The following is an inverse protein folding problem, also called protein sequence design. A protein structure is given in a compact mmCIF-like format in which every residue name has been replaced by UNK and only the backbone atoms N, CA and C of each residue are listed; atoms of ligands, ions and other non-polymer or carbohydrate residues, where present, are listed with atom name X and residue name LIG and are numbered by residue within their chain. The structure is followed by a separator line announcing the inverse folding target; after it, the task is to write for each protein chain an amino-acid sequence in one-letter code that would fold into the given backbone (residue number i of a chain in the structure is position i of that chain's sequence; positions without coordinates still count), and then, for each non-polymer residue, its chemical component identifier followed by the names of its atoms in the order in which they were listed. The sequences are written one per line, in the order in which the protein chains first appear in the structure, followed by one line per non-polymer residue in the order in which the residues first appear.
data_IF_067571082665
#
_entry.id   IF_067571082665
#
_cell.length_a   1.000
_cell.length_b   1.000
_cell.length_c   1.000
_cell.angle_alpha   90.00
_cell.angle_beta   90.00
_cell.angle_gamma   90.00
#
_symmetry.space_group_name_H-M   'P 1'
#
loop_
_entity.id
_entity.type
_entity.pdbx_description
1 polymer ?
#
# COMPACT_ATOMS: atom_id res chain seq x y z
N UNK A 1 -18.78 12.13 15.17
CA UNK A 1 -19.71 12.94 15.04
C UNK A 1 -19.74 14.15 16.14
N UNK A 2 -19.44 13.81 16.80
CA UNK A 2 -18.70 14.79 18.35
C UNK A 2 -18.16 15.92 17.43
N UNK A 3 -16.89 16.06 16.92
CA UNK A 3 -16.22 16.58 16.26
C UNK A 3 -16.64 17.79 15.24
N UNK A 4 -17.52 17.22 14.29
CA UNK A 4 -17.81 17.90 13.28
C UNK A 4 -18.70 19.08 13.61
N UNK A 5 -19.95 18.67 14.88
CA UNK A 5 -20.56 19.82 15.57
C UNK A 5 -19.85 20.71 16.42
N UNK A 6 -19.00 20.61 16.79
CA UNK A 6 -18.11 21.61 17.46
C UNK A 6 -17.60 22.81 16.46
N UNK A 7 -16.81 22.33 15.30
CA UNK A 7 -16.49 22.63 14.54
C UNK A 7 -17.70 23.82 13.13
N UNK A 8 -18.91 23.43 13.57
CA UNK A 8 -20.08 23.77 12.44
C UNK A 8 -20.04 23.07 11.33
N UNK A 9 -19.58 22.07 10.43
CA UNK A 9 -19.33 21.51 9.71
C UNK A 9 -20.90 20.77 9.25
N UNK A 10 -21.94 21.20 9.01
CA UNK A 10 -22.94 20.13 7.89
C UNK A 10 -22.30 19.23 6.98
N UNK A 11 -21.32 18.33 7.22
CA UNK A 11 -21.31 17.50 6.43
C UNK A 11 -21.52 15.74 7.10
N UNK A 12 -21.94 15.35 6.26
CA UNK A 12 -21.79 13.62 6.54
C UNK A 12 -20.18 13.18 6.46
N UNK A 13 -19.42 13.31 7.46
CA UNK A 13 -17.96 13.29 7.61
C UNK A 13 -17.48 11.60 7.08
N UNK A 14 -18.45 10.26 7.00
CA UNK A 14 -18.43 9.36 6.43
C UNK A 14 -18.65 9.62 4.85
N UNK A 15 -19.50 10.15 4.25
CA UNK A 15 -19.30 10.51 2.71
C UNK A 15 -18.07 11.42 2.41
N UNK A 16 -17.93 12.16 2.65
CA UNK A 16 -16.50 12.74 2.81
C UNK A 16 -15.40 12.12 2.83
N UNK A 17 -15.27 11.37 3.41
CA UNK A 17 -14.42 10.26 3.86
C UNK A 17 -14.19 9.39 3.05
N UNK A 18 -15.16 8.83 2.28
CA UNK A 18 -14.81 8.05 1.35
C UNK A 18 -14.91 8.52 -0.22
N UNK A 19 -15.66 9.66 -0.17
CA UNK A 19 -15.20 10.36 -1.73
C UNK A 19 -14.12 10.62 -1.73
N UNK A 20 -13.02 11.43 -0.42
CA UNK A 20 -11.35 11.48 -0.43
C UNK A 20 -10.47 10.61 -0.83
N UNK A 21 -11.15 9.40 -0.19
CA UNK A 21 -10.28 7.80 -0.59
C UNK A 21 -10.64 7.45 -1.58
N UNK A 22 -11.79 7.69 -2.01
CA UNK A 22 -12.44 7.03 -3.84
C UNK A 22 -12.90 5.72 -3.52
N UNK A 23 -13.23 5.21 -2.70
CA UNK A 23 -13.59 3.43 -2.28
C UNK A 23 -14.97 3.62 -1.71
N UNK A 24 -15.62 2.57 -2.27
CA UNK A 24 -17.03 1.79 -1.94
C UNK A 24 -16.67 1.55 -0.71
N UNK A 25 -18.02 1.62 0.11
CA UNK A 25 -18.38 1.34 1.73
C UNK A 25 -17.79 -0.10 2.15
N UNK A 26 -17.98 -0.97 0.81
CA UNK A 26 -17.39 -2.45 1.23
C UNK A 26 -15.89 -2.74 1.01
N UNK A 27 -15.49 -2.04 0.43
CA UNK A 27 -13.56 -1.93 0.55
C UNK A 27 -13.07 -1.20 1.44
N UNK A 28 -13.30 -0.74 2.52
CA UNK A 28 -12.82 -0.18 3.25
C UNK A 28 -12.72 -1.18 3.97
N UNK A 29 -12.69 -2.25 4.64
CA UNK A 29 -11.55 -3.49 4.88
C UNK A 29 -10.44 -3.50 4.23
N UNK A 30 -10.18 -3.18 3.04
CA UNK A 30 -9.40 -3.21 2.38
C UNK A 30 -8.42 -2.23 2.50
N UNK A 31 -8.85 -0.56 3.03
CA UNK A 31 -8.16 0.27 3.28
C UNK A 31 -6.91 0.58 4.19
N UNK A 32 -5.80 0.67 3.35
CA UNK A 32 -4.36 0.85 4.25
C UNK A 32 -4.39 -0.90 4.37
N UNK A 33 -4.74 -2.08 3.78
CA UNK A 33 -3.77 -3.45 4.06
C UNK A 33 -2.58 -2.98 3.13
N UNK A 34 -2.18 -2.07 2.31
CA UNK A 34 -1.24 -2.36 1.36
C UNK A 34 -0.42 -0.69 1.70
N UNK A 35 0.84 -0.40 2.12
CA UNK A 35 1.23 0.99 2.42
C UNK A 35 2.41 0.61 1.54
N UNK A 36 2.43 1.93 0.50
CA UNK A 36 3.65 2.19 -0.51
C UNK A 36 4.03 3.35 0.41
N UNK A 37 5.58 3.24 0.01
CA UNK A 37 6.84 4.19 0.72
C UNK A 37 7.70 4.86 -0.96
N UNK A 38 7.44 6.17 -0.86
CA UNK A 38 8.03 7.02 -1.90
C UNK A 38 8.88 7.76 -1.25
N UNK A 39 10.03 7.49 -1.34
CA UNK A 39 11.02 8.44 -0.54
C UNK A 39 11.85 9.46 -2.40
N UNK A 40 11.38 10.74 -2.42
CA UNK A 40 11.44 11.43 -3.64
C UNK A 40 12.85 12.54 -3.10
N UNK A 41 13.79 12.85 -3.91
CA UNK A 41 14.90 13.66 -3.30
C UNK A 41 15.79 14.00 -4.55
N UNK A 42 16.86 14.66 -4.22
CA UNK A 42 17.57 15.03 -5.55
C UNK A 42 18.43 14.12 -5.86
N UNK A 43 19.02 13.81 -4.81
CA UNK A 43 19.66 12.33 -5.11
C UNK A 43 19.37 11.51 -3.31
N UNK A 44 20.41 10.30 -3.87
CA UNK A 44 20.17 9.37 -2.69
C UNK A 44 21.92 9.09 -2.48
N UNK A 45 22.01 9.54 -1.13
CA UNK A 45 23.67 8.82 -0.78
C UNK A 45 23.61 7.18 -0.30
N UNK A 46 24.68 6.51 -0.63
CA UNK A 46 24.75 4.94 -0.21
C UNK A 46 24.38 4.50 0.56
N UNK A 47 24.40 5.16 1.80
CA UNK A 47 23.52 4.43 3.12
C UNK A 47 22.17 4.58 2.91
N UNK A 48 21.62 5.28 2.46
CA UNK A 48 20.22 5.20 2.32
C UNK A 48 19.87 4.24 1.05
N UNK A 49 20.36 3.81 0.02
CA UNK A 49 20.02 3.39 -0.99
C UNK A 49 20.38 1.38 -0.37
N UNK A 50 21.14 1.80 0.68
CA UNK A 50 21.13 0.39 1.24
C UNK A 50 20.15 -0.58 2.41
N UNK A 51 20.07 0.74 3.12
CA UNK A 51 18.93 0.63 3.79
C UNK A 51 17.33 0.46 3.08
N UNK A 52 17.01 1.21 2.02
CA UNK A 52 15.96 0.75 0.82
C UNK A 52 16.20 -0.47 0.55
N UNK A 53 16.88 -0.76 0.05
CA UNK A 53 17.37 -2.51 -0.75
C UNK A 53 17.14 -3.53 0.96
N UNK A 54 17.64 -3.01 2.20
CA UNK A 54 17.62 -3.97 2.67
C UNK A 54 15.59 -3.91 3.26
N UNK A 55 15.21 -3.09 3.62
CA UNK A 55 13.79 -3.06 3.64
C UNK A 55 12.66 -3.63 2.64
N UNK A 56 13.38 -3.74 1.35
CA UNK A 56 12.74 -4.57 -0.12
C UNK A 56 12.44 -5.75 0.10
N UNK A 57 13.81 -6.28 0.26
CA UNK A 57 13.94 -7.50 0.82
C UNK A 57 13.36 -7.98 2.48
N UNK A 58 12.65 -7.31 2.94
CA UNK A 58 11.75 -7.66 3.96
C UNK A 58 10.44 -7.44 3.61
N UNK A 59 9.73 -7.39 2.63
CA UNK A 59 8.83 -6.92 1.48
C UNK A 59 7.80 -5.99 1.91
N UNK A 60 8.81 -5.02 2.21
CA UNK A 60 8.15 -3.63 2.48
C UNK A 60 8.57 -2.48 1.44
N UNK A 61 6.91 -2.72 0.50
CA UNK A 61 6.86 -1.31 -0.97
C UNK A 61 7.44 -0.31 -0.74
N UNK A 62 8.93 -0.35 -0.78
CA UNK A 62 9.40 1.37 -0.53
C UNK A 62 9.87 1.39 -2.21
N UNK A 63 10.47 2.48 -2.49
CA UNK A 63 10.76 3.41 -3.90
C UNK A 63 11.65 4.37 -3.63
N UNK A 64 12.63 4.80 -4.34
CA UNK A 64 13.41 6.17 -4.82
C UNK A 64 13.38 6.36 -6.13
N UNK A 65 12.49 7.20 -5.81
CA UNK A 65 12.94 8.61 -7.02
C UNK A 65 13.84 9.96 -6.75
N UNK A 66 14.49 9.99 -8.18
CA UNK A 66 15.40 11.51 -7.93
C UNK A 66 14.14 12.35 -8.73
N UNK A 67 14.48 13.46 -8.07
CA UNK A 67 13.64 14.43 -8.60
C UNK A 67 14.21 15.79 -9.22
N UNK A 68 14.70 15.54 -10.60
CA UNK A 68 15.82 16.90 -10.98
C UNK A 68 15.26 18.04 -11.84
N UNK A 69 15.11 19.19 -10.87
CA UNK A 69 14.13 20.50 -11.93
C UNK A 69 15.19 21.08 -12.84
N UNK A 70 14.58 21.57 -13.62
CA UNK A 70 14.81 21.93 -14.96
C UNK A 70 14.42 23.41 -14.83
N UNK A 71 14.82 24.50 -15.39
CA UNK A 71 14.00 25.68 -15.84
C UNK A 71 14.03 25.84 -17.15
N UNK A 72 12.86 25.96 -17.85
CA UNK A 72 12.58 26.41 -19.62
C UNK A 72 11.93 27.80 -19.60
N UNK A 73 12.69 28.19 -19.38
CA UNK A 73 11.75 29.97 -20.00
C UNK A 73 11.43 30.56 -18.16
N UNK A 74 10.25 30.58 -18.23
CA UNK A 74 9.49 31.16 -16.55
C UNK A 74 8.99 29.73 -16.05
N UNK A 75 9.02 28.76 -16.93
CA UNK A 75 8.75 27.37 -16.40
C UNK A 75 9.59 26.53 -15.74
N UNK A 76 8.96 25.81 -14.73
CA UNK A 76 9.53 24.81 -13.58
C UNK A 76 9.68 23.21 -14.31
N UNK A 77 10.26 22.47 -15.02
CA UNK A 77 9.92 21.16 -15.30
C UNK A 77 10.93 20.47 -14.08
N UNK A 78 10.08 19.29 -13.92
CA UNK A 78 10.43 18.27 -12.91
C UNK A 78 10.66 17.10 -13.70
N UNK A 79 11.85 16.52 -13.80
CA UNK A 79 12.40 15.05 -14.55
C UNK A 79 12.01 14.19 -13.00
N UNK A 80 11.14 13.19 -12.73
CA UNK A 80 11.11 11.97 -11.86
C UNK A 80 11.41 10.62 -12.18
N UNK A 81 12.05 10.33 -11.90
CA UNK A 81 13.16 8.71 -12.43
C UNK A 81 13.17 8.30 -11.14
N UNK A 82 12.86 6.37 -11.37
CA UNK A 82 12.70 5.75 -10.54
C UNK A 82 14.43 5.13 -10.26
N UNK A 83 14.83 5.35 -9.38
CA UNK A 83 16.18 4.81 -8.94
C UNK A 83 16.22 3.08 -8.15
N UNK A 84 15.53 2.84 -7.90
CA UNK A 84 15.41 1.50 -6.73
C UNK A 84 14.22 1.55 -6.85
N UNK A 85 13.45 0.08 -7.32
CA UNK A 85 14.23 -0.36 -8.33
C UNK A 85 14.18 -0.27 -9.57
N UNK A 86 15.45 -0.12 -10.02
CA UNK A 86 15.66 -0.04 -11.59
C UNK A 86 14.56 -0.09 -12.30
N UNK A 87 13.74 0.43 -13.15
CA UNK A 87 12.29 0.20 -13.86
C UNK A 87 12.48 -1.43 -14.30
N UNK A 88 13.22 -1.86 -14.70
CA UNK A 88 14.14 -3.10 -15.47
C UNK A 88 13.87 -4.50 -14.61
N UNK A 89 13.95 -4.27 -13.02
CA UNK A 89 13.75 -4.89 -12.56
C UNK A 89 12.81 -4.87 -11.83
N UNK A 90 11.97 -3.71 -11.79
CA UNK A 90 10.67 -3.82 -11.17
C UNK A 90 9.48 -5.10 -12.22
N UNK A 91 9.38 -4.77 -13.65
CA UNK A 91 8.88 -5.86 -14.42
C UNK A 91 8.82 -7.35 -13.87
N UNK A 92 10.34 -8.02 -13.52
CA UNK A 92 10.29 -9.19 -12.96
C UNK A 92 9.76 -9.54 -11.88
N UNK A 93 10.06 -8.56 -10.52
CA UNK A 93 8.89 -8.59 -9.69
C UNK A 93 7.47 -8.44 -9.38
N UNK A 94 6.73 -7.95 -10.18
CA UNK A 94 5.66 -7.52 -10.44
C UNK A 94 4.97 -9.01 -10.96
N UNK A 95 5.88 -9.36 -11.75
CA UNK A 95 5.48 -11.11 -11.86
C UNK A 95 5.66 -12.28 -10.94
N UNK A 96 6.53 -12.07 -9.70
CA UNK A 96 6.58 -12.34 -8.51
C UNK A 96 5.19 -12.08 -7.32
N UNK A 97 4.81 -11.13 -7.59
CA UNK A 97 4.38 -10.56 -6.89
C UNK A 97 2.94 -10.84 -6.78
N UNK A 98 2.52 -11.29 -8.55
CA UNK A 98 1.05 -11.30 -8.78
C UNK A 98 0.23 -12.85 -8.47
N UNK A 99 1.91 -13.99 -8.65
CA UNK A 99 2.23 -15.12 -8.05
C UNK A 99 1.81 -15.34 -6.65
N UNK A 100 2.32 -14.26 -5.36
CA UNK A 100 2.04 -14.82 -4.11
C UNK A 100 0.87 -14.21 -3.92
N UNK A 101 0.36 -12.84 -4.75
CA UNK A 101 -1.01 -12.56 -4.37
C UNK A 101 -2.34 -13.69 -4.52
N UNK A 102 -2.11 -14.43 -5.00
CA UNK A 102 -2.92 -15.68 -5.88
C UNK A 102 -2.68 -16.86 -4.73
N UNK A 103 -1.23 -16.95 -4.34
CA UNK A 103 -1.11 -18.13 -3.22
C UNK A 103 -1.92 -17.61 -1.93
N UNK A 104 -1.72 -16.11 -1.71
CA UNK A 104 -2.58 -15.59 -0.17
C UNK A 104 -4.04 -15.72 -0.37
N UNK A 105 -4.55 -15.36 -1.65
CA UNK A 105 -6.28 -15.33 -2.27
C UNK A 105 -6.58 -16.95 -2.10
N UNK A 106 -5.37 -17.57 -2.32
CA UNK A 106 -5.86 -19.42 -2.44
C UNK A 106 -6.26 -19.93 -0.90
N UNK A 107 -4.95 -19.31 0.02
CA UNK A 107 -4.76 -19.50 1.44
C UNK A 107 -5.63 -19.15 2.19
N UNK A 108 -6.69 -17.73 1.70
CA UNK A 108 -8.16 -17.22 2.84
C UNK A 108 -9.44 -18.10 2.19
N UNK A 109 -9.34 -18.57 0.46
CA UNK A 109 -10.31 -19.58 0.63
C UNK A 109 -10.19 -21.04 1.12
N UNK A 110 -9.27 -21.19 1.66
CA UNK A 110 -9.22 -22.61 2.19
C UNK A 110 -9.34 -22.42 4.10
N UNK A 111 -10.19 -21.27 4.12
CA UNK A 111 -10.00 -21.20 5.89
C UNK A 111 -11.58 -20.86 6.26
N UNK A 112 -12.36 -22.15 5.68
CA UNK A 112 -13.57 -22.24 6.41
C UNK A 112 -13.73 -23.74 6.92
N UNK A 113 -13.16 -23.83 8.22
CA UNK A 113 -12.90 -24.64 9.24
C UNK A 113 -14.45 -25.34 9.47
N UNK A 114 -14.24 -26.48 9.36
CA UNK A 114 -16.12 -26.96 9.49
C UNK A 114 -15.00 -28.44 10.47
N UNK A 115 -14.10 -28.15 11.20
CA UNK A 115 -13.68 -29.08 12.54
C UNK A 115 -15.00 -29.26 13.80
N UNK A 116 -15.77 -30.24 13.17
CA UNK A 116 -16.78 -30.47 14.44
C UNK A 116 -15.65 -31.05 15.98
N UNK A 117 -15.41 -30.46 16.50
CA UNK A 117 -14.63 -31.06 17.79
C UNK A 117 -16.17 -31.52 18.85
N UNK A 118 -15.45 -32.67 19.52
CA UNK A 118 -16.05 -33.77 20.47
C UNK A 118 -16.12 -33.35 22.39
N UNK A 119 -16.30 -33.32 22.98
CA UNK A 119 -16.53 -33.13 24.35
C UNK A 119 -17.55 -33.62 25.31
N UNK A 120 -17.11 -34.37 25.81
CA UNK A 120 -18.03 -35.05 26.83
C UNK A 120 -19.05 -35.74 26.09
N UNK A 121 -18.97 -36.94 25.28
CA UNK A 121 -19.84 -37.12 24.21
C UNK A 121 -20.90 -36.31 23.78
N UNK A 122 -20.27 -35.08 23.17
CA UNK A 122 -21.66 -33.92 22.30
C UNK A 122 -20.68 -34.05 21.44
N UNK A 123 -21.52 -33.47 20.15
CA UNK A 123 -20.73 -33.59 19.13
C UNK A 123 -20.84 -31.90 18.86
N UNK A 124 -20.05 -31.10 18.55
CA UNK A 124 -20.58 -29.61 18.35
C UNK A 124 -20.05 -29.42 16.81
N UNK A 125 -20.95 -28.34 16.23
CA UNK A 125 -20.26 -27.74 15.31
C UNK A 125 -20.06 -26.37 15.28
#
# INVERSE_FOLDING_TARGET
AQYLKKEGLVVEAREAILEFVDLDENSLDDFGNDVRIVLASADFGKELTTSVLWLRDKSIDISCVRLTPYRYREDVLINAEQIIPVPEVEEYQVKFREKRAEQRTSVQKGEKDYSEYRYNGHTYK
#
